data_IF_243668176104
#
_entry.id   IF_243668176104
#
_cell.length_a   1.000
_cell.length_b   1.000
_cell.length_c   1.000
_cell.angle_alpha   90.00
_cell.angle_beta   90.00
_cell.angle_gamma   90.00
#
_symmetry.space_group_name_H-M   'P 1'
#
loop_
_entity.id
_entity.type
_entity.pdbx_description
1 polymer ?
#
# COMPACT_ATOMS: atom_id res chain seq x y z
N UNK A 1 2.45 -19.21 17.69
CA UNK A 1 1.65 -19.31 17.19
C UNK A 1 1.85 -18.48 16.03
N UNK A 2 0.96 -18.32 14.98
CA UNK A 2 1.07 -16.78 14.08
C UNK A 2 -0.59 -16.95 13.62
N UNK A 3 -0.48 -15.42 13.10
CA UNK A 3 -2.13 -14.88 12.49
C UNK A 3 -1.56 -14.05 11.45
N UNK A 4 -1.87 -14.77 10.31
CA UNK A 4 -1.22 -14.09 9.13
C UNK A 4 -2.75 -13.38 8.64
N UNK A 5 -2.69 -11.71 8.52
CA UNK A 5 -4.19 -11.29 8.03
C UNK A 5 -3.16 -10.83 6.65
N UNK A 6 -4.03 -10.71 5.56
CA UNK A 6 -4.21 -10.87 3.74
C UNK A 6 -5.73 -10.96 3.51
N UNK A 7 -5.77 -9.48 2.95
CA UNK A 7 -7.67 -8.99 2.18
C UNK A 7 -7.62 -9.98 1.15
N UNK A 8 -6.47 -9.82 0.10
CA UNK A 8 -6.23 -10.81 -1.02
C UNK A 8 -6.61 -11.96 -1.19
N UNK A 9 -7.93 -12.37 -1.65
CA UNK A 9 -8.62 -13.93 -1.48
C UNK A 9 -7.13 -14.55 -1.93
N UNK A 10 -6.95 -14.14 -3.30
CA UNK A 10 -5.85 -15.01 -4.06
C UNK A 10 -4.53 -15.13 -3.14
N UNK A 11 -3.90 -14.53 -3.07
CA UNK A 11 -2.45 -14.28 -2.06
C UNK A 11 -3.46 -15.42 -1.15
N UNK A 12 -3.93 -15.45 -0.29
CA UNK A 12 -4.40 -15.66 0.38
C UNK A 12 -4.61 -17.01 0.73
N UNK A 13 -4.93 -17.87 -0.40
CA UNK A 13 -4.98 -19.47 -1.21
C UNK A 13 -3.33 -19.88 -0.86
N UNK A 14 -2.60 -18.84 -1.83
CA UNK A 14 -1.17 -19.55 -2.10
C UNK A 14 -0.77 -19.39 -0.84
N UNK A 15 -0.69 -18.48 -0.27
CA UNK A 15 -0.13 -18.83 1.55
C UNK A 15 -0.43 -19.95 2.02
N UNK A 16 -1.89 -20.20 2.27
CA UNK A 16 -2.19 -21.56 2.64
C UNK A 16 -1.84 -22.86 2.14
N UNK A 17 -1.63 -22.78 0.84
CA UNK A 17 -0.86 -23.86 0.20
C UNK A 17 0.13 -24.29 0.13
N UNK A 18 1.15 -22.88 0.85
CA UNK A 18 2.73 -23.11 0.38
C UNK A 18 3.01 -23.23 2.48
N UNK A 19 1.81 -22.95 3.29
CA UNK A 19 2.64 -23.09 4.41
C UNK A 19 1.50 -24.05 5.18
N UNK A 20 1.22 -25.12 4.82
CA UNK A 20 0.85 -26.40 4.69
C UNK A 20 1.22 -26.90 6.36
N UNK A 21 2.77 -27.02 5.98
CA UNK A 21 3.38 -27.67 7.02
C UNK A 21 3.53 -26.73 8.26
N UNK A 22 3.34 -26.22 8.51
CA UNK A 22 2.98 -24.98 9.41
C UNK A 22 1.38 -24.93 9.96
N UNK A 23 0.41 -25.36 9.67
CA UNK A 23 -0.67 -25.59 9.60
C UNK A 23 -1.55 -25.78 11.08
N UNK A 24 -0.45 -26.27 12.42
CA UNK A 24 -0.64 -26.49 13.54
C UNK A 24 -0.35 -25.43 14.40
N UNK A 25 -0.06 -24.21 13.80
CA UNK A 25 0.69 -22.92 14.28
C UNK A 25 0.46 -21.76 13.70
N UNK A 26 0.10 -21.48 12.23
CA UNK A 26 -0.66 -21.03 11.93
C UNK A 26 -1.95 -20.51 11.49
N UNK A 27 -2.78 -19.25 11.97
CA UNK A 27 -4.46 -18.93 11.22
C UNK A 27 -4.01 -18.04 10.38
N UNK A 28 -4.98 -17.73 9.35
CA UNK A 28 -5.28 -17.00 8.47
C UNK A 28 -6.56 -16.42 8.55
N UNK A 29 -6.18 -14.92 8.40
CA UNK A 29 -7.62 -14.61 8.28
C UNK A 29 -7.62 -13.14 7.36
N UNK A 30 -8.51 -13.38 6.18
CA UNK A 30 -9.03 -12.69 5.07
C UNK A 30 -9.78 -11.40 5.80
N UNK A 31 -8.70 -10.70 5.97
CA UNK A 31 -9.44 -8.69 6.12
C UNK A 31 -8.25 -7.82 6.29
N UNK A 32 -8.35 -6.70 6.44
CA UNK A 32 -7.46 -5.96 6.58
C UNK A 32 -6.81 -5.87 7.65
N UNK A 33 -5.23 -5.52 7.86
CA UNK A 33 -4.96 -5.32 9.19
C UNK A 33 -5.09 -3.76 9.94
N UNK A 34 -5.76 -3.14 9.25
CA UNK A 34 -6.53 -2.15 9.76
C UNK A 34 -8.31 -2.54 11.14
N UNK A 35 -8.36 -4.23 10.78
CA UNK A 35 -9.64 -4.58 11.31
C UNK A 35 -8.74 -5.58 12.79
N UNK A 36 -7.76 -5.23 13.04
CA UNK A 36 -6.69 -6.08 13.68
C UNK A 36 -7.47 -6.36 15.03
N UNK A 37 -8.11 -5.36 15.64
CA UNK A 37 -8.46 -5.27 16.86
C UNK A 37 -9.91 -6.09 17.39
N UNK A 38 -10.70 -5.56 15.84
CA UNK A 38 -12.27 -6.82 15.53
C UNK A 38 -11.83 -7.86 15.87
N UNK A 39 -11.09 -8.56 14.69
CA UNK A 39 -10.26 -9.78 14.25
C UNK A 39 -9.77 -10.30 15.06
N UNK A 40 -8.74 -10.05 16.15
CA UNK A 40 -8.32 -10.73 17.03
C UNK A 40 -9.48 -11.12 18.35
N UNK A 41 -10.61 -9.90 18.36
CA UNK A 41 -11.70 -10.17 19.68
C UNK A 41 -12.86 -11.55 18.58
N UNK A 42 -12.43 -11.61 18.12
CA UNK A 42 -13.79 -12.45 17.20
C UNK A 42 -12.72 -14.05 17.19
N UNK A 43 -11.12 -14.35 17.44
CA UNK A 43 -10.73 -14.87 17.47
C UNK A 43 -10.24 -15.24 19.68
N UNK A 44 -10.78 -14.93 20.15
CA UNK A 44 -10.49 -14.47 21.36
C UNK A 44 -9.07 -14.64 21.52
N UNK A 45 -8.25 -14.07 20.86
CA UNK A 45 -7.17 -13.49 21.73
C UNK A 45 -6.68 -11.70 21.83
N UNK A 46 -6.50 -11.79 23.13
CA UNK A 46 -6.72 -10.77 23.98
C UNK A 46 -5.14 -10.40 23.50
N UNK A 47 -4.69 -10.78 23.50
CA UNK A 47 -3.08 -10.09 23.57
C UNK A 47 -1.97 -11.17 22.28
N UNK A 48 -1.01 -10.36 21.75
CA UNK A 48 -0.46 -10.65 21.35
C UNK A 48 1.18 -10.18 21.69
N UNK A 49 2.36 -11.09 21.10
CA UNK A 49 3.50 -10.76 21.69
C UNK A 49 4.48 -10.03 20.67
N UNK A 50 3.89 -9.56 19.20
CA UNK A 50 4.44 -9.04 18.53
C UNK A 50 3.99 -9.04 17.01
N UNK A 51 3.82 -7.73 16.47
CA UNK A 51 3.25 -7.42 15.13
C UNK A 51 4.39 -7.20 14.19
N UNK A 52 4.48 -7.82 12.70
CA UNK A 52 4.83 -7.56 11.93
C UNK A 52 4.07 -7.25 10.56
N UNK A 53 4.34 -5.95 10.12
CA UNK A 53 3.59 -5.21 8.73
C UNK A 53 4.49 -5.20 7.77
N UNK A 54 4.24 -5.84 6.63
CA UNK A 54 4.99 -5.43 5.24
C UNK A 54 3.83 -4.53 4.22
N UNK A 55 3.90 -3.26 4.37
CA UNK A 55 3.11 -2.66 3.71
C UNK A 55 3.36 -2.61 1.33
N UNK A 56 2.29 -2.27 1.39
CA UNK A 56 2.37 -2.23 -0.24
C UNK A 56 1.36 -3.10 -0.76
N UNK A 57 1.86 -3.11 -1.90
CA UNK A 57 1.62 -4.72 -3.22
C UNK A 57 2.42 -5.88 -2.98
N UNK A 58 1.88 -6.93 -2.66
CA UNK A 58 2.64 -8.16 -3.08
C UNK A 58 2.76 -8.24 -4.43
N UNK A 59 4.36 -9.24 -4.64
CA UNK A 59 4.91 -9.84 -6.13
C UNK A 59 3.46 -10.09 -6.92
N UNK A 60 2.44 -11.00 -6.27
CA UNK A 60 1.62 -11.60 -6.72
C UNK A 60 1.14 -10.10 -7.78
N UNK A 61 0.22 -9.16 -6.76
CA UNK A 61 -0.37 -8.17 -7.38
C UNK A 61 0.14 -7.55 -8.46
N UNK A 62 1.40 -7.21 -8.73
CA UNK A 62 1.89 -7.14 -9.75
C UNK A 62 2.73 -7.69 -10.38
N UNK A 63 2.85 -9.08 -10.34
CA UNK A 63 2.58 -10.12 -12.17
C UNK A 63 1.79 -10.37 -12.42
N UNK A 64 0.62 -10.44 -11.88
CA UNK A 64 -0.86 -10.48 -12.69
C UNK A 64 -1.06 -9.14 -13.58
N UNK A 65 -1.01 -9.22 -14.49
CA UNK A 65 -1.44 -7.60 -15.20
C UNK A 65 -3.17 -7.09 -15.22
N UNK A 66 -3.99 -8.30 -15.04
CA UNK A 66 -5.40 -8.30 -14.54
C UNK A 66 -5.97 -7.63 -13.86
N UNK A 67 -4.86 -7.57 -12.68
CA UNK A 67 -4.28 -6.32 -11.20
C UNK A 67 -5.29 -4.77 -11.38
N UNK A 68 -4.34 -4.74 -12.20
CA UNK A 68 -4.17 -3.35 -12.88
C UNK A 68 -2.72 -2.55 -12.21
N UNK A 69 -2.49 -3.36 -11.24
CA UNK A 69 -0.99 -2.26 -10.53
C UNK A 69 0.17 -1.79 -11.09
N UNK A 70 0.44 -2.35 -12.64
CA UNK A 70 1.37 -2.05 -13.53
C UNK A 70 1.13 -1.51 -14.95
N UNK A 71 1.76 -0.63 -15.38
CA UNK A 71 2.04 -0.28 -16.78
C UNK A 71 2.62 -1.01 -18.20
N UNK A 72 3.03 -1.82 -17.24
CA UNK A 72 4.18 -2.66 -18.31
C UNK A 72 3.78 -3.30 -19.55
N UNK A 73 2.13 -4.10 -19.03
CA UNK A 73 1.38 -4.55 -20.08
C UNK A 73 0.35 -4.07 -19.86
N UNK A 74 -0.28 -3.73 -21.08
CA UNK A 74 -1.85 -2.78 -21.08
C UNK A 74 -2.73 -4.26 -20.25
N UNK A 75 -3.76 -3.41 -19.15
CA UNK A 75 -4.23 -4.41 -18.73
C UNK A 75 -5.71 -3.62 -17.84
N UNK A 76 -7.08 -3.89 -17.22
CA UNK A 76 -7.54 -3.71 -16.75
C UNK A 76 -7.12 -2.47 -15.81
N UNK A 77 -7.38 -1.35 -15.24
CA UNK A 77 -7.46 -0.04 -14.77
C UNK A 77 -8.46 -0.34 -13.12
N UNK A 78 -7.92 -1.41 -12.37
CA UNK A 78 -8.27 -1.81 -11.42
C UNK A 78 -8.01 -1.62 -10.11
N UNK A 79 -6.96 -2.38 -9.66
CA UNK A 79 -6.05 -1.50 -8.42
C UNK A 79 -6.26 -1.66 -7.50
N UNK A 80 -7.89 -2.42 -7.01
CA UNK A 80 -8.17 -2.98 -5.99
C UNK A 80 -6.84 -4.42 -5.23
N UNK A 81 -7.46 -4.09 -4.00
CA UNK A 81 -6.58 -5.26 -2.92
C UNK A 81 -7.54 -6.47 -3.23
N UNK A 82 -8.49 -5.83 -2.11
CA UNK A 82 -9.54 -6.70 -2.04
C UNK A 82 -10.59 -6.35 -3.07
N UNK A 83 -10.60 -7.68 -3.42
CA UNK A 83 -11.86 -7.64 -4.55
C UNK A 83 -13.36 -7.56 -4.45
N UNK A 84 -13.56 -7.59 -3.28
CA UNK A 84 -15.34 -6.89 -3.03
C UNK A 84 -15.17 -5.45 -2.90
N UNK A 85 -14.30 -4.93 -2.61
CA UNK A 85 -14.60 -3.26 -2.87
C UNK A 85 -15.00 -2.82 -4.07
N UNK A 86 -16.12 -2.69 -4.50
CA UNK A 86 -16.70 -2.12 -5.61
C UNK A 86 -15.83 -0.96 -6.02
N UNK A 87 -14.59 -0.23 -5.44
CA UNK A 87 -14.14 0.96 -6.14
C UNK A 87 -13.04 0.73 -6.42
N UNK A 88 -13.09 1.03 -8.12
CA UNK A 88 -11.68 0.47 -8.44
C UNK A 88 -11.12 2.07 -9.07
N UNK A 89 -9.47 1.72 -9.42
CA UNK A 89 -8.79 3.13 -9.90
C UNK A 89 -9.78 3.62 -11.37
N UNK A 90 -10.09 2.78 -11.94
CA UNK A 90 -11.22 3.55 -13.10
C UNK A 90 -12.66 3.91 -12.57
N UNK A 91 -12.68 3.41 -11.62
CA UNK A 91 -13.92 4.08 -11.33
C UNK A 91 -13.72 5.66 -10.22
N UNK A 92 -12.67 5.80 -9.60
CA UNK A 92 -12.14 6.62 -9.51
C UNK A 92 -11.87 7.77 -10.52
N UNK A 93 -11.15 7.55 -11.30
CA UNK A 93 -11.22 8.76 -12.90
C UNK A 93 -12.24 8.65 -13.29
N UNK A 94 -13.13 7.95 -13.67
CA UNK A 94 -14.52 8.32 -14.11
C UNK A 94 -15.45 9.28 -13.78
N UNK A 95 -15.53 9.45 -12.22
CA UNK A 95 -16.28 9.72 -10.90
C UNK A 95 -15.91 11.47 -10.87
N UNK A 96 -14.27 11.28 -9.88
CA UNK A 96 -13.52 12.55 -9.41
C UNK A 96 -13.49 13.54 -10.39
N UNK A 97 -14.04 14.76 -9.76
CA UNK A 97 -13.53 15.92 -10.39
C UNK A 97 -12.32 16.49 -10.91
N UNK A 98 -11.28 16.97 -11.54
CA UNK A 98 -10.57 17.31 -11.63
C UNK A 98 -9.74 17.61 -10.77
N UNK A 99 -10.32 19.08 -9.62
CA UNK A 99 -9.87 18.92 -8.50
C UNK A 99 -9.31 17.92 -7.42
N UNK A 100 -10.58 16.85 -7.46
CA UNK A 100 -10.11 15.84 -6.75
C UNK A 100 -9.11 14.95 -7.13
N UNK A 101 -8.98 14.64 -8.60
CA UNK A 101 -8.15 14.18 -8.24
C UNK A 101 -6.52 14.46 -8.67
N UNK A 102 -6.32 16.24 -8.64
CA UNK A 102 -5.31 16.74 -8.46
C UNK A 102 -4.97 16.12 -7.00
N UNK A 103 -5.87 16.27 -5.93
CA UNK A 103 -5.82 16.05 -4.75
C UNK A 103 -5.07 14.82 -4.24
N UNK A 104 -5.58 13.90 -5.49
CA UNK A 104 -5.16 12.43 -4.95
C UNK A 104 -3.49 12.28 -5.24
N UNK A 105 -3.31 13.04 -6.55
CA UNK A 105 -2.20 12.68 -7.12
C UNK A 105 -0.95 13.23 -6.29
N UNK A 106 -1.70 14.95 -5.72
CA UNK A 106 -0.53 15.63 -4.97
C UNK A 106 -0.31 15.06 -3.88
N UNK A 107 -1.21 14.84 -3.04
CA UNK A 107 -1.01 13.98 -1.81
C UNK A 107 -0.70 12.62 -1.32
N UNK A 108 -1.32 11.46 -2.75
CA UNK A 108 -0.49 10.36 -2.44
C UNK A 108 0.30 9.95 -3.31
N UNK A 109 0.93 10.50 -4.17
CA UNK A 109 1.26 10.69 -5.32
C UNK A 109 2.46 11.42 -5.07
N UNK A 110 2.66 12.45 -4.38
CA UNK A 110 3.80 13.52 -3.65
C UNK A 110 4.29 14.16 -5.57
N UNK A 111 3.07 14.37 -6.66
CA UNK A 111 3.04 14.30 -7.66
C UNK A 111 3.31 16.23 -7.97
N UNK A 112 4.32 16.78 -8.66
CA UNK A 112 4.35 18.41 -8.24
C UNK A 112 3.28 18.97 -9.89
N UNK A 113 2.89 17.70 -11.05
CA UNK A 113 1.84 18.02 -12.24
C UNK A 113 0.95 17.60 -11.87
N UNK A 114 0.48 17.13 -10.66
CA UNK A 114 -1.02 16.88 -10.34
C UNK A 114 -2.14 17.87 -11.13
N UNK A 115 -2.26 18.79 -11.14
CA UNK A 115 -3.28 19.80 -11.71
C UNK A 115 -3.54 19.95 -12.97
N UNK A 116 -2.41 19.35 -13.53
CA UNK A 116 -2.08 19.39 -15.08
C UNK A 116 -3.10 18.05 -14.93
N UNK A 117 -2.34 16.77 -14.67
CA UNK A 117 -2.40 15.47 -15.24
C UNK A 117 -3.77 15.42 -14.92
N UNK A 118 -5.04 15.82 -13.85
CA UNK A 118 -5.91 15.93 -13.88
C UNK A 118 -6.85 16.50 -14.77
N UNK A 119 -6.69 17.47 -15.12
CA UNK A 119 -7.21 17.89 -15.94
C UNK A 119 -7.41 17.39 -17.40
N UNK A 120 -5.92 16.90 -17.87
CA UNK A 120 -5.88 16.09 -19.18
C UNK A 120 -7.06 14.96 -19.07
N UNK A 121 -6.61 14.28 -17.51
CA UNK A 121 -7.56 12.88 -17.42
C UNK A 121 -9.14 13.31 -17.83
N UNK A 122 -9.18 14.02 -17.14
CA UNK A 122 -10.67 14.81 -17.16
C UNK A 122 -11.16 14.98 -18.49
N UNK A 123 -10.36 15.47 -19.42
CA UNK A 123 -10.69 15.88 -20.61
C UNK A 123 -10.28 15.14 -21.51
N UNK A 124 -9.96 13.63 -21.59
CA UNK A 124 -9.96 12.22 -22.21
C UNK A 124 -10.97 11.47 -21.83
N UNK A 125 -11.21 11.58 -20.86
CA UNK A 125 -12.37 11.07 -20.31
C UNK A 125 -13.84 11.20 -20.83
N UNK A 126 -13.74 12.58 -21.25
CA UNK A 126 -15.21 13.24 -22.22
C UNK A 126 -15.25 12.29 -23.55
N UNK A 127 -14.01 12.26 -24.32
CA UNK A 127 -14.19 11.40 -25.23
C UNK A 127 -13.88 9.89 -25.16
N UNK A 128 -13.36 9.47 -24.52
CA UNK A 128 -13.40 8.34 -24.58
C UNK A 128 -12.96 7.61 -23.10
N UNK A 129 -13.77 6.92 -22.34
CA UNK A 129 -13.66 5.92 -21.11
C UNK A 129 -12.14 5.70 -21.01
N UNK A 130 -11.47 5.75 -20.15
CA UNK A 130 -10.11 5.71 -19.24
C UNK A 130 -10.49 4.38 -18.52
N UNK A 131 -10.32 2.94 -18.77
CA UNK A 131 -10.55 1.59 -18.33
C UNK A 131 -9.10 0.76 -18.68
N UNK A 132 -7.79 1.24 -19.14
CA UNK A 132 -7.20 0.76 -19.02
C UNK A 132 -5.63 1.27 -18.44
N UNK A 133 -4.63 0.57 -18.21
CA UNK A 133 -3.28 1.12 -17.57
C UNK A 133 -3.11 1.48 -18.98
N UNK A 134 -2.34 1.55 -19.72
CA UNK A 134 -1.94 1.73 -20.86
C UNK A 134 -2.31 2.96 -21.36
N UNK A 135 -3.59 3.30 -21.21
CA UNK A 135 -4.52 4.22 -22.00
C UNK A 135 -3.86 5.68 -20.65
N UNK A 136 -3.93 5.07 -19.32
CA UNK A 136 -3.79 5.53 -18.21
C UNK A 136 -2.53 6.40 -18.00
N UNK A 137 -1.85 6.00 -18.54
CA UNK A 137 0.10 5.66 -18.79
C UNK A 137 0.34 7.09 -19.74
N UNK A 138 -0.58 7.16 -20.71
CA UNK A 138 -0.05 7.28 -22.12
C UNK A 138 -0.76 8.84 -21.96
N UNK A 139 -1.84 9.19 -21.30
CA UNK A 139 -2.43 10.41 -21.09
C UNK A 139 -1.59 11.00 -20.04
N UNK A 140 -1.22 10.43 -19.00
CA UNK A 140 -0.29 10.96 -17.89
C UNK A 140 1.15 11.03 -18.96
N UNK A 141 1.91 10.81 -19.30
CA UNK A 141 3.15 11.39 -20.20
C UNK A 141 2.75 12.18 -21.47
N UNK A 142 1.55 12.32 -21.51
CA UNK A 142 1.30 13.25 -22.75
C UNK A 142 0.68 14.54 -21.62
N UNK A 143 0.21 14.75 -20.57
CA UNK A 143 0.04 15.91 -19.58
C UNK A 143 1.31 16.13 -18.99
N UNK A 144 2.79 15.74 -18.59
CA UNK A 144 3.72 15.57 -17.89
C UNK A 144 4.93 16.51 -19.37
N UNK A 145 5.34 17.70 -18.94
CA UNK A 145 6.41 18.39 -20.27
C UNK A 145 7.67 17.46 -19.66
N UNK A 146 8.08 17.16 -20.87
CA UNK A 146 9.33 15.63 -21.20
C UNK A 146 10.31 16.47 -19.57
N UNK A 147 10.65 17.80 -19.77
CA UNK A 147 11.81 18.47 -18.71
C UNK A 147 11.29 17.85 -17.20
N UNK A 148 10.11 17.60 -16.83
CA UNK A 148 9.86 17.27 -15.52
C UNK A 148 9.58 15.36 -15.81
N UNK A 149 10.20 15.02 -16.51
CA UNK A 149 9.97 13.74 -16.21
C UNK A 149 11.69 12.58 -15.13
N UNK A 150 10.92 12.29 -14.32
CA UNK A 150 11.71 11.72 -13.65
C UNK A 150 12.74 10.86 -14.24
N UNK A 151 14.52 10.89 -14.06
CA UNK A 151 15.11 10.45 -14.97
C UNK A 151 15.38 8.83 -14.56
N UNK A 152 14.56 8.10 -13.22
CA UNK A 152 14.44 6.24 -12.64
C UNK A 152 13.16 6.13 -13.29
N UNK A 153 12.23 6.70 -13.25
CA UNK A 153 10.95 6.04 -13.09
C UNK A 153 10.40 6.38 -14.14
N UNK A 154 9.12 5.51 -14.89
CA UNK A 154 8.12 6.31 -15.66
C UNK A 154 7.61 7.39 -14.91
N UNK A 155 7.13 8.61 -15.78
CA UNK A 155 6.39 10.13 -15.34
C UNK A 155 4.89 9.25 -14.71
N UNK A 156 4.04 8.06 -15.58
CA UNK A 156 2.52 7.66 -14.54
C UNK A 156 3.47 7.53 -13.02
N UNK A 157 4.35 6.77 -12.41
CA UNK A 157 4.26 5.89 -11.48
C UNK A 157 3.99 6.36 -10.12
N UNK A 158 3.87 7.81 -10.14
CA UNK A 158 2.99 8.51 -8.66
C UNK A 158 1.91 8.58 -8.80
N UNK A 159 1.37 8.77 -10.08
CA UNK A 159 0.16 8.48 -10.54
C UNK A 159 -0.56 7.59 -10.07
N UNK A 160 0.22 6.12 -10.47
CA UNK A 160 -0.17 4.57 -10.34
C UNK A 160 -0.21 4.50 -8.97
N UNK A 161 1.05 4.89 -7.77
CA UNK A 161 0.88 5.03 -6.38
C UNK A 161 -0.04 5.70 -6.17
N UNK A 162 -0.58 6.98 -6.15
CA UNK A 162 -2.04 7.82 -5.77
C UNK A 162 -3.05 7.23 -5.63
N UNK A 163 -3.35 6.44 -6.93
CA UNK A 163 -4.66 5.67 -7.06
C UNK A 163 -4.73 4.40 -6.71
N UNK A 164 -3.83 3.71 -6.52
CA UNK A 164 -3.45 2.64 -5.48
C UNK A 164 -3.42 2.53 -4.18
N UNK A 165 -3.40 4.00 -3.58
CA UNK A 165 -3.35 4.48 -2.46
C UNK A 165 -4.98 4.77 -2.14
N UNK A 166 -5.49 5.42 -3.02
CA UNK A 166 -6.86 6.31 -2.68
C UNK A 166 -8.10 4.99 -2.79
N UNK A 167 -7.65 3.75 -4.16
CA UNK A 167 -8.70 2.47 -3.85
C UNK A 167 -8.73 1.90 -2.74
N UNK A 168 -7.30 1.26 -2.23
CA UNK A 168 -7.59 0.92 -0.91
C UNK A 168 -7.24 1.70 0.49
N UNK A 169 -7.41 3.04 0.50
CA UNK A 169 -7.41 3.63 1.88
C UNK A 169 -6.40 3.32 2.29
N UNK A 170 -5.39 2.85 1.52
CA UNK A 170 -3.78 2.57 2.58
C UNK A 170 -2.79 3.25 3.77
N UNK A 171 -3.37 4.81 3.58
CA UNK A 171 -2.93 5.15 4.52
C UNK A 171 -3.52 5.53 5.74
N UNK A 172 -4.80 5.60 5.56
CA UNK A 172 -5.62 5.61 6.68
C UNK A 172 -6.00 3.92 7.45
N UNK A 173 -6.00 3.23 6.93
CA UNK A 173 -5.40 1.96 7.67
C UNK A 173 -4.04 1.84 8.05
N UNK A 174 -3.32 2.62 7.66
CA UNK A 174 -2.19 2.59 8.79
C UNK A 174 -2.01 3.35 9.82
N UNK A 175 -2.55 4.42 9.57
CA UNK A 175 -2.93 5.41 10.59
C UNK A 175 -4.25 4.73 11.65
N UNK A 176 -5.17 4.00 11.39
CA UNK A 176 -6.03 3.07 12.43
C UNK A 176 -4.89 1.80 12.57
N UNK A 177 -4.22 1.24 12.33
CA UNK A 177 -3.81 0.25 12.48
C UNK A 177 -2.26 0.85 13.72
N UNK A 178 -2.30 1.95 13.16
CA UNK A 178 -1.03 2.53 14.72
C UNK A 178 -1.36 2.82 15.92
N UNK A 179 -2.87 3.49 15.68
CA UNK A 179 -3.60 3.78 16.60
C UNK A 179 -4.00 2.95 17.93
N UNK A 180 -4.51 1.58 16.70
CA UNK A 180 -5.39 0.81 17.77
C UNK A 180 -4.56 -0.23 18.18
N UNK A 181 -3.11 -0.51 17.40
CA UNK A 181 -2.51 -1.78 17.81
C UNK A 181 -2.01 -1.84 19.17
N UNK A 182 -1.50 -0.95 19.88
CA UNK A 182 -1.44 -0.82 21.62
C UNK A 182 -2.14 -1.35 22.45
N UNK A 183 -3.59 -1.22 22.11
CA UNK A 183 -4.35 -2.06 23.12
C UNK A 183 -4.42 -3.63 22.87
N UNK A 184 -3.77 -4.09 21.84
CA UNK A 184 -3.83 -5.73 22.12
C UNK A 184 -2.61 -6.00 21.79
N UNK A 185 -1.60 -5.62 21.56
CA UNK A 185 -0.21 -5.30 22.48
C UNK A 185 0.10 -5.74 23.63
N UNK A 186 1.44 -7.07 23.90
CA UNK A 186 1.48 -6.89 25.00
C UNK A 186 2.80 -6.17 25.73
N UNK A 187 2.62 -5.77 26.85
CA UNK A 187 3.93 -4.93 27.12
C UNK A 187 5.10 -5.68 26.88
N UNK A 188 6.08 -4.46 26.54
CA UNK A 188 7.40 -5.35 26.18
C UNK A 188 7.30 -5.72 24.52
N UNK A 189 5.88 -6.10 23.79
CA UNK A 189 5.83 -6.89 22.79
C UNK A 189 6.62 -5.47 21.70
N UNK A 190 6.82 -6.08 20.99
CA UNK A 190 7.50 -5.45 19.63
C UNK A 190 6.80 -5.05 18.25
N UNK A 191 6.23 -4.31 17.72
CA UNK A 191 5.88 -3.79 16.26
C UNK A 191 7.05 -3.29 15.68
N UNK A 192 7.04 -4.08 14.13
CA UNK A 192 8.14 -3.65 12.72
C UNK A 192 7.02 -3.92 12.04
N UNK A 193 7.58 -2.30 11.32
CA UNK A 193 6.60 -1.84 9.95
C UNK A 193 7.81 -1.86 9.03
N UNK A 194 7.32 -2.45 7.60
CA UNK A 194 7.92 -2.33 6.63
C UNK A 194 7.53 -1.52 5.85
N UNK A 195 7.76 -0.02 5.31
CA UNK A 195 7.22 0.83 4.31
C UNK A 195 8.19 0.87 3.31
N UNK A 196 7.27 1.62 2.20
CA UNK A 196 8.06 1.13 0.71
C UNK A 196 8.09 2.62 -0.13
N UNK A 197 7.33 3.75 0.82
CA UNK A 197 7.12 5.19 0.35
C UNK A 197 7.24 6.05 1.45
N UNK A 198 7.46 7.40 0.53
CA UNK A 198 7.73 8.28 2.13
C UNK A 198 6.25 8.70 2.64
N UNK A 199 5.74 8.65 2.31
CA UNK A 199 4.23 8.95 3.17
C UNK A 199 4.22 7.73 4.09
N UNK A 200 4.02 6.39 3.82
CA UNK A 200 4.09 5.53 4.82
C UNK A 200 4.82 5.56 6.43
N UNK A 201 6.51 6.02 5.88
CA UNK A 201 7.46 5.99 6.37
C UNK A 201 7.28 7.56 7.13
N UNK A 202 6.79 8.29 6.65
CA UNK A 202 6.18 9.34 7.72
C UNK A 202 5.29 9.27 8.33
N UNK A 203 4.39 8.53 7.90
CA UNK A 203 3.19 8.21 9.38
C UNK A 203 3.99 7.25 10.29
N UNK A 204 3.90 6.10 10.34
CA UNK A 204 5.15 5.23 10.82
C UNK A 204 5.91 5.99 12.15
N UNK A 205 6.94 6.72 11.47
CA UNK A 205 7.80 7.98 12.40
C UNK A 205 7.30 8.54 13.26
N UNK A 206 5.67 9.09 12.62
CA UNK A 206 5.16 10.14 13.75
C UNK A 206 4.67 9.17 14.63
N UNK A 207 3.71 8.31 14.33
CA UNK A 207 2.81 7.62 15.05
C UNK A 207 4.05 7.32 16.50
N UNK A 208 4.98 5.95 16.13
CA UNK A 208 6.01 5.76 17.07
C UNK A 208 6.43 6.74 17.91
N UNK A 209 6.82 8.39 17.57
CA UNK A 209 7.10 9.43 18.22
C UNK A 209 6.18 10.30 18.94
N UNK A 210 5.14 10.38 18.56
CA UNK A 210 4.09 11.01 19.05
C UNK A 210 2.94 10.39 20.14
N UNK A 211 3.13 8.91 19.57
CA UNK A 211 2.33 7.71 21.13
C UNK A 211 2.98 7.46 22.18
N UNK A 212 2.81 7.63 22.98
CA UNK A 212 3.27 7.41 24.57
C UNK A 212 3.35 5.80 24.81
N UNK A 213 1.93 5.40 24.40
CA UNK A 213 2.03 3.95 24.34
C UNK A 213 3.13 2.64 23.56
N UNK A 214 4.10 3.80 22.66
CA UNK A 214 5.41 3.15 21.84
C UNK A 214 6.48 4.33 22.26
N UNK A 215 8.00 2.73 22.70
CA UNK A 215 9.04 3.35 22.69
C UNK A 215 9.57 3.12 21.53
N UNK A 216 10.32 4.08 21.05
CA UNK A 216 10.88 3.80 19.58
C UNK A 216 12.17 3.27 19.84
N UNK A 217 12.13 2.04 18.73
CA UNK A 217 13.50 1.14 19.02
C UNK A 217 14.49 1.59 17.89
N UNK A 218 14.19 2.51 16.43
CA UNK A 218 14.74 2.23 15.65
C UNK A 218 14.50 3.95 15.40
N UNK A 219 15.88 4.72 15.71
CA UNK A 219 15.19 6.19 15.57
C UNK A 219 15.91 6.53 13.71
N UNK A 220 16.65 6.47 13.45
CA UNK A 220 16.39 5.90 11.72
C UNK A 220 16.08 4.72 10.73
N UNK A 221 15.29 4.68 10.29
CA UNK A 221 14.82 3.37 9.33
C UNK A 221 16.00 2.44 9.15
N UNK A 222 15.86 0.72 9.32
CA UNK A 222 16.95 0.19 8.82
C UNK A 222 16.58 0.25 6.89
N UNK A 223 17.43 0.30 6.74
CA UNK A 223 17.23 0.28 5.00
C UNK A 223 18.14 -1.43 4.45
N UNK A 224 17.86 -1.89 3.16
CA UNK A 224 17.87 -3.04 2.80
C UNK A 224 19.74 -2.92 2.36
N UNK A 225 20.72 -3.84 2.64
CA UNK A 225 22.11 -4.08 2.04
C UNK A 225 22.12 -3.97 0.69
N UNK A 226 23.19 -3.67 -0.18
CA UNK A 226 23.36 -3.53 -1.22
C UNK A 226 23.19 -4.85 -1.66
N UNK A 227 23.64 -5.84 -1.46
CA UNK A 227 23.33 -7.62 -1.79
C UNK A 227 21.72 -8.11 -1.71
N UNK A 228 21.38 -7.26 -0.94
CA UNK A 228 19.63 -7.53 -0.67
C UNK A 228 19.02 -7.04 -1.89
N UNK A 229 19.06 -5.78 -1.95
CA UNK A 229 18.66 -4.96 -3.61
C UNK A 229 19.41 -5.59 -4.94
N UNK A 230 20.52 -6.34 -4.76
CA UNK A 230 20.63 -6.93 -6.14
C UNK A 230 20.44 -8.06 -5.92
N UNK A 231 19.78 -9.13 -5.17
CA UNK A 231 18.77 -10.16 -5.08
C UNK A 231 17.58 -9.94 -5.54
N UNK A 232 17.36 -8.82 -4.29
CA UNK A 232 15.54 -8.61 -4.49
C UNK A 232 15.68 -6.63 -5.21
N UNK A 233 15.38 -6.83 -6.01
CA UNK A 233 15.48 -5.60 -6.78
C UNK A 233 14.23 -4.57 -6.16
N UNK A 234 13.27 -5.82 -5.49
CA UNK A 234 11.75 -4.84 -4.95
C UNK A 234 12.07 -4.16 -3.63
N UNK A 235 12.94 -4.78 -3.06
CA UNK A 235 13.11 -4.44 -1.65
C UNK A 235 14.18 -2.71 -1.16
N UNK A 236 14.84 -2.50 -3.05
CA UNK A 236 14.85 -1.54 -2.73
C UNK A 236 14.39 -0.10 -1.98
N UNK A 237 13.44 0.15 -1.43
CA UNK A 237 12.73 1.15 -1.04
C UNK A 237 12.34 0.93 0.00
N UNK A 238 12.71 -0.18 0.71
CA UNK A 238 12.12 -0.48 2.10
C UNK A 238 12.55 -0.26 2.81
N UNK A 239 12.04 0.47 3.92
CA UNK A 239 12.12 1.00 5.25
C UNK A 239 11.52 0.46 6.60
N UNK A 240 12.44 -0.48 7.44
CA UNK A 240 11.83 -0.86 8.65
C UNK A 240 12.18 0.29 9.83
N UNK A 241 11.14 0.26 10.59
CA UNK A 241 10.48 0.94 11.72
C UNK A 241 9.93 0.22 12.72
N UNK A 242 10.69 -0.34 13.97
CA UNK A 242 10.64 -0.70 15.07
C UNK A 242 10.50 0.46 16.15
N UNK A 243 9.22 -0.20 17.17
CA UNK A 243 9.17 0.05 18.44
C UNK A 243 8.61 -0.97 19.62
N UNK A 244 8.78 -0.63 20.75
CA UNK A 244 8.18 -1.60 21.40
C UNK A 244 7.30 -0.64 22.26
N UNK A 245 6.06 -1.73 22.66
CA UNK A 245 4.80 -1.22 23.60
C UNK A 245 5.38 -1.24 24.74
N UNK A 246 4.80 0.36 25.36
CA UNK A 246 5.61 0.25 27.12
C UNK A 246 4.59 -0.03 27.62
#
# INVERSE_FOLDING_TARGET
RVIGFEWDAEALARAQERLTLYWDRLRTVQASYADLLAELAALNVERIDGLLVDLGVSSLQLDHAERGFSFRTDAPLDMRMDRRNPVTAASLVARLSAEQLADIFYHYGEERQARRIARFLVEAREAEPVTTTGGLAEIVAAAVPRKFHPPRIHVATRVFQALRIAVNTELDNLVRLLETAPAVLAPGARIAIIAFHSLEDRIVKQAFAGNPAYRVLTRRPIEPQPAETQKNPRARSAKLRVAERV
#
